data_IF_683254331107
#
_entry.id   IF_683254331107
#
_cell.length_a   1.000
_cell.length_b   1.000
_cell.length_c   1.000
_cell.angle_alpha   90.00
_cell.angle_beta   90.00
_cell.angle_gamma   90.00
#
_symmetry.space_group_name_H-M   'P 1'
#
loop_
_entity.id
_entity.type
_entity.pdbx_description
1 polymer ?
#
# COMPACT_ATOMS: atom_id res chain seq x y z
N UNK A 1 -16.91 9.04 -7.81
CA UNK A 1 -16.99 9.52 -6.09
C UNK A 1 -17.76 8.29 -5.54
N UNK A 2 -17.32 8.24 -4.50
CA UNK A 2 -18.13 7.42 -3.48
C UNK A 2 -19.24 8.62 -2.31
N UNK A 3 -20.41 8.32 -2.46
CA UNK A 3 -21.36 8.88 -1.53
C UNK A 3 -21.36 7.95 0.02
N UNK A 4 -20.85 8.78 0.84
CA UNK A 4 -21.49 7.23 2.54
C UNK A 4 -21.95 8.49 3.37
N UNK A 5 -23.03 7.88 3.97
CA UNK A 5 -23.41 8.52 5.61
C UNK A 5 -22.29 8.38 6.16
N UNK A 6 -22.43 9.55 7.11
CA UNK A 6 -21.10 9.69 8.41
C UNK A 6 -21.28 8.15 9.15
N UNK A 7 -22.35 7.45 9.20
CA UNK A 7 -22.66 6.07 9.99
C UNK A 7 -21.61 5.07 9.02
N UNK A 8 -21.88 5.04 7.92
CA UNK A 8 -21.30 4.13 7.13
C UNK A 8 -19.84 4.44 7.08
N UNK A 9 -19.05 5.38 6.51
CA UNK A 9 -17.83 5.90 6.60
C UNK A 9 -17.37 5.85 8.12
N UNK A 10 -17.91 5.72 9.15
CA UNK A 10 -17.50 5.24 10.80
C UNK A 10 -16.87 4.26 10.50
N UNK A 11 -18.59 3.17 10.21
CA UNK A 11 -18.18 1.44 10.17
C UNK A 11 -16.92 1.30 9.16
N UNK A 12 -16.93 1.63 7.95
CA UNK A 12 -15.52 1.54 6.91
C UNK A 12 -14.28 1.92 7.39
N UNK A 13 -14.03 3.38 8.29
CA UNK A 13 -12.72 3.65 8.69
C UNK A 13 -12.81 3.30 10.15
N UNK A 14 -13.12 2.39 10.77
CA UNK A 14 -13.01 1.70 11.75
C UNK A 14 -12.14 0.26 11.37
N UNK A 15 -12.31 -0.39 10.31
CA UNK A 15 -11.96 -1.95 9.71
C UNK A 15 -11.09 -1.35 8.52
N UNK A 16 -10.85 -0.70 7.94
CA UNK A 16 -9.75 -0.47 6.86
C UNK A 16 -8.45 0.67 7.07
N UNK A 17 -9.04 1.50 8.34
CA UNK A 17 -7.85 2.90 9.17
C UNK A 17 -7.40 2.49 10.02
N UNK A 18 -8.39 1.97 11.64
CA UNK A 18 -8.25 2.72 12.65
C UNK A 18 -7.91 1.37 12.92
N UNK A 19 -8.21 0.44 12.54
CA UNK A 19 -7.60 -1.00 13.31
C UNK A 19 -6.49 -2.06 12.90
N UNK A 20 -6.19 -1.07 11.56
CA UNK A 20 -4.75 -1.31 10.80
C UNK A 20 -4.25 -0.83 11.73
N UNK A 21 -3.97 0.66 12.18
CA UNK A 21 -3.49 1.38 13.16
C UNK A 21 -3.02 0.70 14.45
N UNK A 22 -3.46 0.34 15.16
CA UNK A 22 -3.51 -0.73 16.62
C UNK A 22 -3.27 -1.88 16.30
N UNK A 23 -3.15 -2.76 15.58
CA UNK A 23 -2.83 -3.45 15.09
C UNK A 23 -1.30 -3.61 14.82
N UNK A 24 -0.54 -2.22 13.97
CA UNK A 24 0.44 -2.14 13.67
C UNK A 24 1.62 -1.50 15.08
N UNK A 25 0.49 -0.93 16.06
CA UNK A 25 1.39 -0.49 17.43
C UNK A 25 1.04 -2.01 18.47
N UNK A 26 0.07 -2.57 18.22
CA UNK A 26 0.25 -4.24 19.15
C UNK A 26 1.56 -4.58 18.72
N UNK A 27 1.51 -5.39 17.33
CA UNK A 27 2.46 -5.92 16.93
C UNK A 27 4.00 -5.21 16.94
N UNK A 28 4.01 -3.95 16.56
CA UNK A 28 5.51 -3.25 17.44
C UNK A 28 5.78 -3.48 19.09
N UNK A 29 4.91 -3.07 19.85
CA UNK A 29 4.89 -3.95 20.95
C UNK A 29 4.94 -4.66 21.61
N UNK A 30 4.67 -6.08 21.15
CA UNK A 30 4.62 -7.38 21.39
C UNK A 30 6.40 -7.74 20.84
N UNK A 31 6.61 -7.42 19.85
CA UNK A 31 8.09 -7.02 19.09
C UNK A 31 9.19 -6.51 20.26
N UNK A 32 8.64 -5.69 20.58
CA UNK A 32 9.39 -5.08 21.20
C UNK A 32 9.83 -5.60 22.80
N UNK A 33 8.50 -6.03 23.15
CA UNK A 33 8.97 -6.63 24.37
C UNK A 33 9.03 -8.32 24.74
N UNK A 34 9.60 -8.66 23.19
CA UNK A 34 9.87 -10.16 23.61
C UNK A 34 11.62 -9.61 22.85
N UNK A 35 11.98 -8.62 22.61
CA UNK A 35 13.18 -7.77 22.01
C UNK A 35 13.92 -7.93 23.71
N UNK A 36 13.46 -7.06 24.99
CA UNK A 36 14.32 -7.53 26.24
C UNK A 36 14.87 -8.91 26.66
N UNK A 37 14.38 -9.75 26.11
CA UNK A 37 15.12 -11.52 26.57
C UNK A 37 15.87 -11.75 25.06
N UNK A 38 15.19 -11.55 24.06
CA UNK A 38 16.41 -11.63 22.85
C UNK A 38 16.43 -10.44 21.74
N UNK A 39 17.74 -9.96 21.68
CA UNK A 39 18.05 -8.50 20.40
C UNK A 39 17.50 -9.04 19.38
N UNK A 40 17.13 -10.25 19.20
CA UNK A 40 17.14 -10.58 17.53
C UNK A 40 16.15 -10.19 17.19
N UNK A 41 14.69 -10.00 17.96
CA UNK A 41 13.53 -9.73 17.56
C UNK A 41 13.35 -8.48 16.85
N UNK A 42 14.20 -7.93 17.27
CA UNK A 42 14.12 -6.22 16.31
C UNK A 42 15.24 -5.95 15.11
N UNK A 43 16.34 -6.58 15.83
CA UNK A 43 16.89 -6.93 14.58
C UNK A 43 16.97 -7.96 13.27
N UNK A 44 16.25 -8.89 13.45
CA UNK A 44 16.12 -9.10 12.04
C UNK A 44 14.23 -8.63 11.86
N UNK A 45 13.50 -7.90 12.42
CA UNK A 45 12.52 -7.21 12.01
C UNK A 45 12.25 -6.07 10.72
N UNK A 46 12.89 -6.95 9.71
CA UNK A 46 13.15 -6.39 8.48
C UNK A 46 12.05 -6.36 7.30
N UNK A 47 12.34 -5.92 6.60
CA UNK A 47 10.90 -6.55 5.11
C UNK A 47 9.76 -6.20 5.73
N UNK A 48 8.97 -7.07 5.32
CA UNK A 48 7.26 -7.19 5.88
C UNK A 48 7.10 -6.45 7.34
N UNK A 49 7.98 -6.95 7.86
CA UNK A 49 7.11 -6.92 9.32
C UNK A 49 7.47 -5.12 9.36
N UNK A 50 8.81 -4.58 9.54
CA UNK A 50 9.03 -3.04 9.03
C UNK A 50 8.09 -2.25 8.36
N UNK A 51 7.15 -2.76 7.21
CA UNK A 51 6.39 -2.33 6.18
C UNK A 51 5.04 -2.18 7.26
N UNK A 52 4.49 -3.61 8.05
CA UNK A 52 3.08 -3.82 8.49
C UNK A 52 3.31 -2.77 9.32
N UNK A 53 4.28 -2.43 10.38
CA UNK A 53 4.67 -1.94 11.48
C UNK A 53 4.48 -0.10 11.16
N UNK A 54 4.97 -0.11 9.85
CA UNK A 54 5.45 1.40 9.06
C UNK A 54 4.36 2.89 10.13
N UNK A 55 3.26 2.59 10.03
CA UNK A 55 2.31 3.32 10.90
C UNK A 55 2.30 3.06 12.19
N UNK A 56 2.64 2.20 13.02
CA UNK A 56 2.84 2.40 14.83
C UNK A 56 3.81 3.57 15.08
N UNK A 57 4.87 4.07 14.24
CA UNK A 57 5.17 5.68 14.44
C UNK A 57 4.35 6.69 14.14
N UNK A 58 3.20 6.65 14.39
CA UNK A 58 1.74 7.75 14.06
C UNK A 58 1.60 7.96 15.45
N UNK A 59 1.76 10.05 15.74
CA UNK A 59 1.20 10.13 17.73
C UNK A 59 0.43 10.14 18.06
N UNK A 60 0.07 9.56 18.82
CA UNK A 60 -0.70 9.27 19.27
C UNK A 60 -1.86 10.82 19.56
N UNK A 61 -1.11 11.95 19.49
CA UNK A 61 -2.13 13.35 19.40
C UNK A 61 -3.08 13.07 18.35
N UNK A 62 -2.79 12.46 17.35
CA UNK A 62 -3.89 12.22 16.21
C UNK A 62 -4.72 11.53 16.38
N UNK A 63 -4.64 10.66 16.87
CA UNK A 63 -5.24 9.21 17.80
C UNK A 63 -6.45 9.17 18.73
N UNK A 64 -5.86 10.23 19.10
CA UNK A 64 -6.64 10.49 20.63
C UNK A 64 -7.90 10.56 20.22
N UNK A 65 -8.29 12.20 19.29
CA UNK A 65 -9.85 12.21 19.28
C UNK A 65 -10.65 10.75 18.16
N UNK A 66 -10.25 9.95 16.94
CA UNK A 66 -10.10 9.21 16.04
C UNK A 66 -11.13 8.17 16.93
N UNK A 67 -9.62 7.80 18.31
CA UNK A 67 -10.33 6.77 18.70
C UNK A 67 -11.51 6.94 20.27
N UNK A 68 -11.90 8.19 19.94
CA UNK A 68 -12.76 8.55 21.20
C UNK A 68 -14.31 8.58 20.35
N UNK A 69 -13.75 9.32 19.56
CA UNK A 69 -15.25 9.32 18.42
C UNK A 69 -15.58 8.67 18.24
N UNK A 70 -14.89 7.22 17.92
CA UNK A 70 -15.30 6.25 17.03
C UNK A 70 -14.96 4.66 17.41
N UNK A 71 -15.25 4.85 18.97
CA UNK A 71 -14.79 3.88 20.12
C UNK A 71 -15.85 2.66 19.28
N UNK A 72 -16.48 2.93 19.85
CA UNK A 72 -17.28 1.64 19.36
C UNK A 72 -17.41 0.88 18.27
N UNK A 73 -17.36 1.24 16.88
CA UNK A 73 -17.09 0.43 15.60
C UNK A 73 -15.64 0.00 15.82
N UNK A 74 -14.75 0.37 16.36
CA UNK A 74 -13.35 0.00 16.76
C UNK A 74 -13.67 -1.01 17.74
N UNK A 75 -13.87 -0.97 19.02
CA UNK A 75 -13.80 -2.24 19.33
C UNK A 75 -14.58 -3.46 18.98
N UNK A 76 -15.77 -3.08 18.14
CA UNK A 76 -16.97 -3.69 18.00
C UNK A 76 -16.05 -4.99 16.51
N UNK A 77 -15.15 -4.50 16.00
CA UNK A 77 -14.09 -4.77 14.42
C UNK A 77 -13.37 -5.11 15.17
N UNK A 78 -12.77 -5.01 16.38
CA UNK A 78 -11.52 -5.92 17.08
C UNK A 78 -12.16 -6.96 17.37
N UNK A 79 -13.35 -6.70 18.03
CA UNK A 79 -13.83 -8.18 18.33
C UNK A 79 -14.38 -9.41 17.02
N UNK A 80 -14.67 -8.82 16.07
CA UNK A 80 -14.44 -9.82 14.63
C UNK A 80 -13.24 -10.22 14.64
N UNK A 81 -12.26 -9.34 14.33
CA UNK A 81 -10.77 -9.55 14.02
C UNK A 81 -10.08 -10.73 14.99
N UNK A 82 -9.98 -10.46 16.10
CA UNK A 82 -9.83 -11.77 17.15
C UNK A 82 -10.39 -12.51 16.57
N UNK A 83 -11.56 -12.78 16.79
CA UNK A 83 -12.53 -14.21 15.80
C UNK A 83 -11.95 -14.94 14.94
N UNK A 84 -11.55 -13.87 13.74
CA UNK A 84 -10.66 -14.67 12.57
C UNK A 84 -9.35 -14.78 13.34
N UNK A 85 -8.25 -13.98 13.90
CA UNK A 85 -6.76 -14.40 14.19
C UNK A 85 -7.06 -15.78 15.22
N UNK A 86 -8.41 -16.26 15.28
CA UNK A 86 -8.35 -17.59 16.27
C UNK A 86 -8.80 -18.18 15.44
N UNK A 87 -9.78 -18.06 13.89
CA UNK A 87 -9.70 -19.16 13.48
C UNK A 87 -8.90 -19.59 12.81
N UNK A 88 -7.85 -18.52 12.63
CA UNK A 88 -6.47 -18.83 11.48
C UNK A 88 -5.40 -19.51 12.27
N UNK A 89 -4.88 -19.66 13.91
CA UNK A 89 -4.17 -20.11 14.56
C UNK A 89 -5.37 -21.51 14.87
N UNK A 90 -6.11 -21.87 14.69
CA UNK A 90 -7.06 -23.23 14.90
C UNK A 90 -6.76 -24.18 13.81
N UNK A 91 -6.86 -23.06 12.57
CA UNK A 91 -6.16 -23.84 11.35
C UNK A 91 -4.52 -24.01 10.77
N UNK A 92 -3.66 -23.60 11.10
CA UNK A 92 -2.27 -23.69 11.10
C UNK A 92 -1.96 -24.82 10.52
N UNK A 93 -1.86 -26.22 10.91
CA UNK A 93 -1.82 -27.31 10.39
C UNK A 93 -2.79 -27.98 9.40
N UNK A 94 -4.18 -26.89 9.08
CA UNK A 94 -5.35 -27.86 8.28
C UNK A 94 -4.75 -27.72 6.74
N UNK A 95 -5.17 -28.22 6.05
CA UNK A 95 -5.11 -27.85 4.35
C UNK A 95 -6.29 -26.94 3.95
N UNK A 96 -7.07 -26.70 4.80
CA UNK A 96 -7.62 -25.39 4.53
C UNK A 96 -7.05 -23.92 4.63
N UNK A 97 -6.01 -23.98 5.47
CA UNK A 97 -4.72 -23.15 5.66
C UNK A 97 -4.38 -21.98 3.96
N UNK A 98 -4.69 -23.21 3.04
CA UNK A 98 -4.18 -22.92 1.82
C UNK A 98 -5.48 -22.02 0.68
N UNK A 99 -6.47 -22.77 1.16
CA UNK A 99 -7.85 -21.76 0.40
C UNK A 99 -8.07 -20.85 1.39
N UNK A 100 -7.47 -20.19 2.89
CA UNK A 100 -7.53 -18.84 3.04
C UNK A 100 -6.63 -17.81 2.84
N UNK A 101 -5.56 -18.52 2.21
CA UNK A 101 -4.48 -17.53 1.44
C UNK A 101 -4.60 -17.03 0.25
N UNK A 102 -5.33 -18.11 -0.24
CA UNK A 102 -5.68 -17.79 -1.20
C UNK A 102 -6.97 -17.09 -2.17
N UNK A 103 -7.96 -16.74 -0.95
CA UNK A 103 -8.71 -15.75 -0.92
C UNK A 103 -8.35 -14.60 -0.63
N UNK A 104 -7.48 -14.67 0.19
CA UNK A 104 -6.78 -13.02 0.34
C UNK A 104 -5.94 -12.31 -0.15
N UNK A 105 -5.09 -13.05 -1.08
CA UNK A 105 -4.41 -12.94 -2.24
C UNK A 105 -5.65 -12.28 -3.33
N UNK A 106 -6.60 -12.71 -3.60
CA UNK A 106 -7.92 -12.58 -4.45
C UNK A 106 -8.19 -11.37 -4.05
N UNK A 107 -8.68 -11.21 -2.95
CA UNK A 107 -9.24 -10.16 -2.50
C UNK A 107 -8.63 -9.25 -2.28
N UNK A 108 -6.90 -9.36 -2.19
CA UNK A 108 -5.84 -8.12 -2.03
C UNK A 108 -5.79 -7.42 -3.66
N UNK A 109 -5.63 -8.59 -4.58
CA UNK A 109 -5.71 -7.76 -5.60
C UNK A 109 -6.82 -6.82 -6.14
N UNK A 110 -8.18 -7.58 -5.55
CA UNK A 110 -9.10 -6.41 -6.21
C UNK A 110 -9.20 -5.28 -5.62
N UNK A 111 -8.74 -4.84 -4.95
CA UNK A 111 -8.51 -3.75 -4.39
C UNK A 111 -7.94 -2.32 -5.31
N UNK A 112 -8.83 -1.59 -6.02
CA UNK A 112 -8.60 -0.82 -7.07
C UNK A 112 -6.98 -0.40 -6.59
N UNK A 113 -6.27 0.08 -7.73
CA UNK A 113 -4.94 0.13 -7.49
C UNK A 113 -4.54 2.03 -7.70
N UNK A 114 -5.45 2.60 -7.96
CA UNK A 114 -5.59 4.15 -8.44
C UNK A 114 -5.82 4.27 -6.48
N UNK A 115 -6.31 3.99 -6.04
CA UNK A 115 -7.24 4.33 -4.32
C UNK A 115 -6.46 4.81 -3.37
N UNK A 116 -5.33 5.05 -3.43
CA UNK A 116 -4.69 6.15 -2.68
C UNK A 116 -5.77 7.63 -2.26
N UNK A 117 -6.58 7.39 -1.47
CA UNK A 117 -7.61 7.97 -0.48
C UNK A 117 -7.96 9.13 -0.48
N UNK A 118 -9.36 8.97 -1.18
CA UNK A 118 -10.45 10.19 -1.76
C UNK A 118 -10.37 10.99 -2.31
N UNK A 119 -9.31 11.31 -2.92
CA UNK A 119 -9.50 12.66 -4.18
C UNK A 119 -7.80 12.44 -4.92
N UNK A 120 -8.54 12.13 -5.74
CA UNK A 120 -8.73 12.53 -7.61
C UNK A 120 -7.95 11.59 -8.26
N UNK A 121 -8.28 11.02 -9.06
CA UNK A 121 -7.23 9.78 -10.17
C UNK A 121 -5.96 10.30 -10.82
N UNK A 122 -5.28 9.05 -10.32
CA UNK A 122 -4.01 9.56 -10.70
C UNK A 122 -3.78 9.44 -11.97
N UNK A 123 -3.51 10.09 -13.02
CA UNK A 123 -2.89 9.39 -14.64
C UNK A 123 -1.75 8.75 -14.62
N UNK A 124 -2.07 6.81 -14.30
CA UNK A 124 -1.01 6.62 -14.23
C UNK A 124 -0.23 6.17 -15.71
N UNK A 125 1.07 5.82 -15.95
CA UNK A 125 1.65 5.29 -17.52
C UNK A 125 2.67 4.33 -16.38
N UNK A 126 3.24 3.43 -17.28
CA UNK A 126 4.27 1.95 -17.02
C UNK A 126 4.92 2.05 -18.37
N UNK A 127 6.19 2.48 -17.68
CA UNK A 127 7.38 2.66 -18.45
C UNK A 127 8.08 1.25 -18.04
N UNK A 128 8.50 0.76 -19.31
CA UNK A 128 9.45 -0.44 -19.48
C UNK A 128 10.78 -0.09 -19.26
N UNK A 129 11.62 -0.04 -18.49
CA UNK A 129 12.82 0.07 -18.16
C UNK A 129 13.57 -1.15 -17.61
N UNK A 130 15.65 -0.60 -18.49
CA UNK A 130 16.09 -1.54 -18.82
C UNK A 130 17.04 -1.33 -16.95
N UNK A 131 17.25 -2.29 -16.72
CA UNK A 131 17.99 -2.60 -14.84
C UNK A 131 19.51 -1.74 -15.34
N UNK A 132 19.44 -0.77 -15.55
CA UNK A 132 21.15 0.12 -15.53
C UNK A 132 20.98 1.38 -15.10
N UNK A 133 22.34 1.69 -14.43
CA UNK A 133 22.31 3.07 -13.73
C UNK A 133 21.99 4.17 -14.88
N UNK A 134 21.28 5.10 -14.12
CA UNK A 134 20.93 6.31 -14.73
C UNK A 134 19.58 6.30 -15.38
N UNK A 135 18.46 5.12 -15.42
CA UNK A 135 17.76 5.54 -16.10
C UNK A 135 16.54 5.76 -15.86
N UNK A 136 16.61 6.15 -14.60
CA UNK A 136 15.57 6.90 -13.48
C UNK A 136 15.76 8.25 -13.94
N UNK A 137 16.68 8.91 -13.92
CA UNK A 137 17.35 9.97 -14.21
C UNK A 137 16.69 11.05 -15.80
N UNK A 138 17.07 9.54 -16.44
CA UNK A 138 16.71 10.22 -17.78
C UNK A 138 15.43 10.11 -17.98
N UNK A 139 14.48 9.53 -17.58
CA UNK A 139 13.02 9.55 -17.97
C UNK A 139 12.54 11.13 -16.77
N UNK A 140 13.06 11.30 -15.64
CA UNK A 140 12.81 12.28 -14.78
C UNK A 140 13.57 13.61 -15.68
N UNK A 141 14.70 14.02 -16.17
CA UNK A 141 14.99 14.48 -17.25
C UNK A 141 13.91 15.13 -18.40
N UNK A 142 13.54 13.78 -18.99
CA UNK A 142 12.63 13.69 -20.33
C UNK A 142 11.20 14.59 -19.66
N UNK A 143 10.66 14.44 -18.83
CA UNK A 143 9.44 14.24 -18.27
C UNK A 143 9.82 16.21 -17.85
N UNK A 144 11.03 16.51 -17.35
CA UNK A 144 10.73 17.40 -16.48
C UNK A 144 11.32 18.70 -17.88
N UNK A 145 12.14 18.41 -18.74
CA UNK A 145 12.00 19.36 -20.23
C UNK A 145 10.75 19.89 -20.50
N UNK A 146 9.44 19.29 -20.48
CA UNK A 146 8.13 19.41 -20.62
C UNK A 146 7.56 20.27 -19.76
N UNK A 147 7.96 20.31 -18.31
CA UNK A 147 7.36 21.17 -17.00
C UNK A 147 6.25 19.47 -17.21
N UNK A 148 6.66 18.37 -16.88
CA UNK A 148 5.69 17.52 -16.87
C UNK A 148 5.98 16.65 -15.09
N UNK A 149 5.00 17.05 -14.47
CA UNK A 149 5.29 16.91 -12.68
C UNK A 149 5.02 15.27 -12.56
N UNK A 150 5.82 14.73 -11.78
CA UNK A 150 5.54 13.55 -11.34
C UNK A 150 4.89 13.06 -10.09
N UNK A 151 3.84 12.76 -9.83
CA UNK A 151 3.47 13.01 -8.33
C UNK A 151 3.80 11.75 -7.55
N UNK A 152 4.03 10.80 -8.13
CA UNK A 152 4.67 9.76 -7.63
C UNK A 152 5.33 8.65 -8.74
N UNK A 153 6.17 7.81 -8.02
CA UNK A 153 6.99 6.57 -8.71
C UNK A 153 6.79 5.50 -7.84
N UNK A 154 6.81 4.20 -8.70
CA UNK A 154 6.87 3.14 -7.89
C UNK A 154 7.46 2.22 -8.79
N UNK A 155 8.78 1.50 -8.62
CA UNK A 155 9.61 0.18 -9.10
C UNK A 155 8.23 -0.95 -8.57
N UNK A 156 7.47 -1.41 -9.98
CA UNK A 156 7.03 -2.94 -10.13
C UNK A 156 7.55 -3.43 -9.85
N UNK A 157 7.55 -4.79 -9.16
CA UNK A 157 7.77 -6.32 -8.90
C UNK A 157 7.64 -7.23 -10.04
N UNK A 158 6.98 -6.87 -10.93
CA UNK A 158 6.61 -7.51 -12.29
C UNK A 158 7.60 -7.33 -13.31
N UNK A 159 8.40 -8.86 -13.52
CA UNK A 159 9.16 -8.42 -14.47
C UNK A 159 8.81 -9.22 -15.99
N UNK A 160 8.92 -8.73 -17.24
CA UNK A 160 8.62 -9.48 -18.72
C UNK A 160 10.09 -9.62 -18.74
N UNK A 161 10.79 -10.77 -19.04
CA UNK A 161 12.03 -10.69 -19.13
C UNK A 161 13.26 -10.01 -18.28
N UNK A 162 14.28 -9.39 -18.73
CA UNK A 162 15.21 -9.04 -17.78
C UNK A 162 14.97 -7.20 -18.08
N UNK A 163 13.73 -6.73 -17.96
CA UNK A 163 13.33 -5.32 -18.15
C UNK A 163 12.17 -5.77 -16.66
N UNK A 164 12.28 -3.98 -15.89
CA UNK A 164 11.61 -3.73 -14.77
C UNK A 164 10.39 -2.50 -15.39
N UNK A 165 9.55 -2.32 -14.42
CA UNK A 165 8.31 -1.98 -14.85
C UNK A 165 8.47 -0.74 -14.03
N UNK A 166 8.36 0.64 -14.40
CA UNK A 166 8.42 1.81 -13.39
C UNK A 166 6.71 2.63 -13.83
N UNK A 167 6.20 2.48 -12.69
CA UNK A 167 4.86 3.14 -12.48
C UNK A 167 4.91 4.61 -12.28
N UNK A 168 4.86 5.20 -12.75
CA UNK A 168 4.54 6.72 -13.08
C UNK A 168 3.11 7.54 -12.66
N UNK A 169 2.84 8.43 -11.07
CA UNK A 169 1.52 8.69 -11.90
C UNK A 169 1.46 10.47 -11.83
N UNK A 170 0.87 10.52 -12.73
CA UNK A 170 0.55 11.95 -13.41
C UNK A 170 -0.13 12.85 -12.88
N UNK A 171 -0.07 14.24 -13.12
CA UNK A 171 -1.13 14.83 -12.05
C UNK A 171 -2.75 15.24 -13.13
N UNK A 172 -2.82 15.68 -14.37
CA UNK A 172 -3.51 15.50 -15.42
C UNK A 172 -3.80 14.49 -16.66
N UNK A 173 -4.71 14.14 -17.36
CA UNK A 173 -4.97 13.40 -18.62
C UNK A 173 -3.83 13.59 -19.61
N UNK A 174 -4.03 14.95 -19.73
CA UNK A 174 -3.01 15.97 -20.83
C UNK A 174 -1.32 15.44 -20.38
N UNK A 175 -0.83 15.56 -19.25
CA UNK A 175 0.42 15.05 -18.68
C UNK A 175 0.97 13.80 -19.17
N UNK A 176 -0.15 12.74 -18.82
CA UNK A 176 0.28 11.73 -19.57
C UNK A 176 -0.24 11.45 -20.96
N UNK A 177 -0.55 11.40 -21.68
CA UNK A 177 -0.81 11.73 -22.96
C UNK A 177 0.51 12.44 -23.46
N UNK A 178 0.70 13.40 -23.13
CA UNK A 178 2.39 14.04 -23.40
C UNK A 178 3.24 13.10 -22.96
N UNK A 179 3.16 12.76 -21.47
CA UNK A 179 4.27 11.95 -21.07
C UNK A 179 4.76 10.35 -22.11
N UNK A 180 3.87 10.22 -22.95
CA UNK A 180 3.55 8.91 -23.32
C UNK A 180 4.11 9.20 -24.38
N UNK A 181 3.95 10.26 -25.47
CA UNK A 181 4.64 10.74 -26.62
C UNK A 181 5.97 11.11 -26.29
N UNK A 182 6.41 11.77 -25.33
CA UNK A 182 7.96 12.31 -24.82
C UNK A 182 9.04 11.24 -24.44
N UNK A 183 7.96 10.33 -23.69
CA UNK A 183 8.95 8.94 -23.43
C UNK A 183 9.09 8.09 -24.46
N UNK A 184 8.09 7.70 -25.48
CA UNK A 184 7.99 6.76 -26.46
C UNK A 184 9.12 7.36 -27.80
N UNK A 185 9.12 8.98 -27.75
CA UNK A 185 9.96 9.61 -28.70
C UNK A 185 11.38 8.90 -28.26
N UNK A 186 11.93 9.21 -27.12
CA UNK A 186 13.13 9.14 -27.09
C UNK A 186 13.54 7.64 -26.16
N UNK A 187 12.66 6.65 -26.77
CA UNK A 187 13.03 5.06 -26.72
C UNK A 187 12.65 4.19 -25.48
N UNK A 188 12.05 5.03 -24.89
CA UNK A 188 11.02 3.92 -23.81
C UNK A 188 9.35 3.72 -24.33
N UNK A 189 9.50 2.01 -23.47
CA UNK A 189 8.23 1.72 -24.16
C UNK A 189 7.01 1.95 -23.19
N UNK A 190 6.31 2.74 -23.36
CA UNK A 190 5.03 3.07 -22.68
C UNK A 190 3.37 2.32 -22.45
N UNK A 191 3.22 2.00 -21.65
CA UNK A 191 1.76 1.12 -21.30
C UNK A 191 0.97 1.98 -20.37
N UNK A 192 -0.69 2.14 -20.58
CA UNK A 192 -1.61 3.03 -19.80
C UNK A 192 -2.28 1.76 -18.81
N UNK A 193 -2.09 0.74 -18.87
CA UNK A 193 -2.83 -0.95 -17.99
C UNK A 193 -1.52 -1.60 -18.25
N UNK A 194 -1.51 -2.45 -17.09
CA UNK A 194 -1.06 -3.72 -16.85
C UNK A 194 -1.73 -4.72 -17.22
#
# INVERSE_FOLDING_TARGET
>A
TIFLSSKEHDQIAAVVSHIPQIMAVTMMNYAAKLNHDNPAYLKLGAGGFRDMTRIASSPFTIWKEILQTNYQNISFGLEQLIQELQKMKDLLSEPKMEQLFDEAAKNRLSIPKDSRGFLRPNFDIFVVVEDKAGVIAEIANILSAENINIKDIEVVKVREGNAGTMRLSLETERDRENAILLLNKNGFETQIKY
#
